data_IF_139999837370
#
_entry.id   IF_139999837370
#
_cell.length_a   1.000
_cell.length_b   1.000
_cell.length_c   1.000
_cell.angle_alpha   90.00
_cell.angle_beta   90.00
_cell.angle_gamma   90.00
#
_symmetry.space_group_name_H-M   'P 1'
#
loop_
_entity.id
_entity.type
_entity.pdbx_description
1 polymer ?
#
# COMPACT_ATOMS: atom_id res chain seq x y z
N UNK A 1 10.57 5.98 -17.97
CA UNK A 1 12.53 5.67 -17.05
C UNK A 1 12.41 4.29 -17.00
N UNK A 2 13.24 3.03 -17.74
CA UNK A 2 13.37 1.92 -17.54
C UNK A 2 15.38 1.98 -16.75
N UNK A 3 15.40 2.02 -15.72
CA UNK A 3 16.30 2.06 -15.17
C UNK A 3 17.19 0.99 -15.88
N UNK A 4 18.77 1.51 -16.26
CA UNK A 4 19.44 0.28 -17.17
C UNK A 4 19.49 -0.60 -15.85
N UNK A 5 19.12 -2.01 -16.61
CA UNK A 5 19.33 -3.50 -16.13
C UNK A 5 21.12 -3.34 -15.43
N UNK A 6 21.26 -3.93 -14.19
CA UNK A 6 22.17 -3.54 -13.95
C UNK A 6 23.54 -4.66 -14.81
N UNK A 7 24.12 -4.37 -15.09
CA UNK A 7 25.22 -4.96 -16.45
C UNK A 7 25.08 -6.85 -15.33
N UNK A 8 24.68 -7.64 -16.31
CA UNK A 8 24.87 -8.90 -16.16
C UNK A 8 25.88 -9.41 -15.50
N UNK A 9 25.42 -9.01 -13.59
CA UNK A 9 27.03 -9.42 -12.61
C UNK A 9 26.39 -10.85 -12.16
N UNK A 10 26.91 -12.02 -12.43
CA UNK A 10 27.07 -13.05 -11.53
C UNK A 10 27.19 -13.28 -10.35
N UNK A 11 25.76 -12.80 -9.63
CA UNK A 11 25.69 -13.41 -8.57
C UNK A 11 26.05 -14.64 -7.59
N UNK A 12 27.00 -14.96 -7.05
CA UNK A 12 27.03 -16.53 -6.48
C UNK A 12 26.86 -16.35 -5.20
N UNK A 13 25.77 -17.24 -4.46
CA UNK A 13 25.92 -17.20 -2.93
C UNK A 13 26.47 -18.96 -2.77
N UNK A 14 27.45 -18.84 -1.75
CA UNK A 14 27.96 -20.63 -1.57
C UNK A 14 28.25 -21.30 -3.11
N UNK A 15 28.74 -20.73 -3.90
CA UNK A 15 29.19 -21.21 -5.18
C UNK A 15 28.08 -21.85 -5.92
N UNK A 16 26.23 -21.00 -5.87
CA UNK A 16 25.43 -21.33 -6.86
C UNK A 16 25.15 -20.14 -7.24
N UNK A 17 24.97 -20.02 -8.29
CA UNK A 17 24.19 -18.97 -9.22
C UNK A 17 22.90 -18.57 -8.77
N UNK A 18 22.74 -17.58 -8.51
CA UNK A 18 21.20 -16.38 -7.68
C UNK A 18 21.11 -16.34 -9.21
N UNK A 19 19.38 -16.88 -9.48
CA UNK A 19 18.86 -16.67 -10.66
C UNK A 19 18.24 -15.21 -10.55
N UNK A 20 18.61 -14.25 -11.72
CA UNK A 20 17.74 -13.08 -11.51
C UNK A 20 16.23 -13.16 -12.10
N UNK A 21 15.77 -12.44 -11.77
CA UNK A 21 13.94 -12.59 -12.18
C UNK A 21 13.32 -11.25 -12.29
N UNK A 22 12.67 -10.88 -13.01
CA UNK A 22 11.88 -9.62 -13.43
C UNK A 22 11.23 -9.16 -12.43
N UNK A 23 10.33 -10.30 -11.52
CA UNK A 23 9.53 -10.10 -10.53
C UNK A 23 9.40 -11.30 -9.47
N UNK A 24 9.63 -11.19 -8.26
CA UNK A 24 9.25 -12.11 -6.80
C UNK A 24 8.58 -11.96 -5.80
N UNK A 25 7.91 -12.68 -5.15
CA UNK A 25 7.32 -12.57 -4.30
C UNK A 25 8.15 -12.49 -2.72
N UNK A 26 7.81 -11.33 -2.04
CA UNK A 26 8.62 -12.03 -0.80
C UNK A 26 8.16 -11.40 0.31
N UNK A 27 7.57 -12.19 1.35
CA UNK A 27 6.33 -12.21 2.78
C UNK A 27 5.15 -11.73 1.88
N UNK A 28 4.97 -12.38 0.68
CA UNK A 28 3.80 -12.63 0.72
C UNK A 28 3.30 -10.67 -0.32
N UNK A 29 4.44 -10.17 -0.42
CA UNK A 29 5.01 -9.07 -1.38
C UNK A 29 5.67 -9.29 -2.44
N UNK A 30 4.94 -8.68 -3.46
CA UNK A 30 5.65 -8.59 -4.71
C UNK A 30 6.29 -7.62 -5.15
N UNK A 31 7.65 -7.55 -5.50
CA UNK A 31 8.45 -6.89 -6.02
C UNK A 31 9.09 -7.03 -7.41
N UNK A 32 9.77 -5.49 -7.89
CA UNK A 32 9.43 -5.73 -9.21
C UNK A 32 10.95 -5.11 -9.82
N UNK A 33 11.65 -5.87 -10.97
CA UNK A 33 13.21 -5.09 -10.52
C UNK A 33 12.85 -3.34 -11.22
N UNK A 34 12.33 -2.64 -11.70
CA UNK A 34 12.07 -1.79 -11.58
C UNK A 34 11.59 -0.69 -10.92
N UNK A 35 11.39 -1.38 -9.68
CA UNK A 35 10.80 -0.74 -8.14
C UNK A 35 9.60 0.27 -8.33
N UNK A 36 8.81 -0.61 -9.24
CA UNK A 36 7.01 -0.31 -9.72
C UNK A 36 6.17 -0.88 -8.89
N UNK A 37 5.72 -0.12 -7.76
CA UNK A 37 4.84 -0.80 -6.81
C UNK A 37 3.06 -0.98 -7.27
N UNK A 38 3.09 -0.68 -8.40
CA UNK A 38 1.48 -0.95 -8.83
C UNK A 38 1.31 -2.16 -8.94
N UNK A 39 1.63 -2.92 -9.59
CA UNK A 39 1.31 -4.60 -9.39
C UNK A 39 1.02 -5.23 -7.71
N UNK A 40 1.71 -4.61 -7.01
CA UNK A 40 1.60 -5.05 -5.52
C UNK A 40 0.46 -4.28 -5.07
N UNK A 41 0.03 -2.67 -5.42
CA UNK A 41 -1.15 -2.12 -4.55
C UNK A 41 -2.40 -2.70 -5.17
N UNK A 42 -2.02 -3.22 -6.38
CA UNK A 42 -3.32 -3.98 -7.26
C UNK A 42 -3.85 -5.07 -6.98
N UNK A 43 -2.81 -5.96 -6.30
CA UNK A 43 -2.61 -7.20 -5.75
C UNK A 43 -3.22 -7.36 -4.48
N UNK A 44 -2.93 -5.84 -3.58
CA UNK A 44 -3.63 -5.79 -2.18
C UNK A 44 -5.12 -5.21 -2.31
N UNK A 45 -5.39 -4.39 -3.23
CA UNK A 45 -6.95 -3.96 -3.33
C UNK A 45 -7.63 -5.25 -3.98
N UNK A 46 -6.89 -6.20 -4.49
CA UNK A 46 -7.49 -7.00 -5.08
C UNK A 46 -8.08 -8.23 -3.85
N UNK A 47 -6.54 -7.82 -2.67
CA UNK A 47 -6.84 -9.06 -1.10
C UNK A 47 -8.09 -8.73 -0.60
N UNK A 48 -8.23 -7.53 -0.21
CA UNK A 48 -8.91 -6.76 0.67
C UNK A 48 -10.28 -6.70 0.32
N UNK A 49 -10.70 -6.12 -1.20
CA UNK A 49 -11.61 -6.70 -2.09
C UNK A 49 -12.38 -7.56 -1.82
N UNK A 50 -11.65 -9.02 -2.01
CA UNK A 50 -12.26 -10.34 -1.66
C UNK A 50 -11.89 -10.38 -0.24
N UNK A 51 -12.04 -9.81 0.63
CA UNK A 51 -11.94 -9.75 2.21
C UNK A 51 -13.34 -9.09 2.50
N UNK A 52 -13.76 -8.01 1.82
CA UNK A 52 -14.65 -6.94 1.87
C UNK A 52 -15.96 -7.71 1.54
N UNK A 53 -15.48 -8.54 0.11
CA UNK A 53 -16.78 -9.40 -0.40
C UNK A 53 -17.05 -10.77 0.93
N UNK A 54 -16.64 -11.30 1.18
CA UNK A 54 -16.73 -12.58 2.45
C UNK A 54 -17.44 -11.93 3.20
N UNK A 55 -17.29 -10.73 3.45
CA UNK A 55 -18.24 -9.57 5.31
C UNK A 55 -19.50 -9.22 4.72
N UNK A 56 -20.14 -9.40 3.19
CA UNK A 56 -21.18 -8.83 2.81
C UNK A 56 -22.57 -9.15 3.81
N UNK A 57 -22.70 -10.35 4.11
CA UNK A 57 -23.85 -10.78 4.98
C UNK A 57 -23.78 -9.72 6.19
N UNK A 58 -22.63 -8.69 6.43
CA UNK A 58 -22.40 -7.88 7.69
C UNK A 58 -22.98 -6.60 7.30
N UNK A 59 -22.53 -6.15 5.96
CA UNK A 59 -22.36 -4.84 5.27
C UNK A 59 -24.01 -4.87 5.34
N UNK A 60 -24.55 -5.92 4.83
CA UNK A 60 -26.10 -5.80 4.49
C UNK A 60 -27.24 -6.20 6.13
N UNK A 61 -26.22 -6.32 7.15
CA UNK A 61 -27.30 -6.35 8.09
C UNK A 61 -27.21 -5.31 9.06
N UNK A 62 -28.80 -4.96 9.17
CA UNK A 62 -29.44 -3.32 9.18
C UNK A 62 -28.79 -3.38 11.71
N UNK A 63 -28.79 -4.89 11.85
CA UNK A 63 -28.34 -5.05 13.68
C UNK A 63 -27.09 -4.45 14.02
N UNK A 64 -26.47 -4.18 13.03
CA UNK A 64 -25.09 -3.55 13.36
C UNK A 64 -24.93 -2.12 13.35
N UNK A 65 -24.57 -1.05 14.18
CA UNK A 65 -24.57 0.32 14.17
C UNK A 65 -23.30 0.33 12.96
N UNK A 66 -23.55 1.47 12.17
CA UNK A 66 -22.06 2.02 11.54
C UNK A 66 -20.75 1.92 12.24
N UNK A 67 -21.05 1.62 13.01
CA UNK A 67 -19.20 2.58 14.22
C UNK A 67 -18.97 1.12 13.85
N UNK A 68 -19.69 0.25 14.34
CA UNK A 68 -19.14 -1.51 14.42
C UNK A 68 -18.74 -1.76 13.28
N UNK A 69 -19.78 -1.95 12.03
CA UNK A 69 -18.80 -1.72 10.61
C UNK A 69 -17.52 -1.28 10.43
N UNK A 70 -17.48 -0.41 10.60
CA UNK A 70 -15.93 0.61 10.76
C UNK A 70 -15.28 0.09 11.08
N UNK A 71 -15.73 -0.25 12.59
CA UNK A 71 -14.61 -1.17 13.28
C UNK A 71 -13.60 -2.48 12.63
N UNK A 72 -15.18 -3.23 12.27
CA UNK A 72 -14.52 -4.26 11.39
C UNK A 72 -14.06 -4.00 9.96
N UNK A 73 -14.24 -2.89 9.45
CA UNK A 73 -13.64 -2.91 7.76
C UNK A 73 -12.29 -2.28 8.36
N UNK A 74 -11.69 -1.76 9.41
CA UNK A 74 -10.26 -1.31 9.72
C UNK A 74 -9.86 -2.33 10.20
N UNK A 75 -9.91 -3.27 11.30
CA UNK A 75 -9.48 -4.60 11.05
C UNK A 75 -9.43 -5.51 10.76
N UNK A 76 -9.81 -5.82 9.85
CA UNK A 76 -9.86 -6.97 8.23
C UNK A 76 -9.36 -6.83 7.10
N UNK A 77 -9.87 -5.44 6.41
CA UNK A 77 -9.86 -5.32 5.25
C UNK A 77 -8.83 -3.62 5.23
N UNK A 78 -8.76 -3.00 5.84
CA UNK A 78 -7.43 -1.91 6.29
C UNK A 78 -6.57 -2.44 6.30
N UNK A 79 -6.44 -3.39 6.94
CA UNK A 79 -5.14 -3.92 7.66
C UNK A 79 -4.64 -4.62 6.36
N UNK A 80 -5.26 -5.67 5.76
CA UNK A 80 -5.06 -6.74 4.36
C UNK A 80 -4.36 -5.32 3.25
N UNK A 81 -5.74 -4.49 2.99
CA UNK A 81 -4.81 -3.30 2.22
C UNK A 81 -3.25 -2.35 2.24
N UNK A 82 -2.89 -1.92 3.86
CA UNK A 82 -1.76 -1.75 4.30
C UNK A 82 -1.01 -2.43 4.80
N UNK A 83 -1.12 -3.79 4.48
CA UNK A 83 0.32 -4.77 4.44
C UNK A 83 1.24 -4.35 3.84
N UNK A 84 2.33 -4.35 4.29
CA UNK A 84 3.71 -3.84 3.34
C UNK A 84 4.00 -2.24 2.73
N UNK A 85 2.98 -1.71 3.41
CA UNK A 85 2.85 0.13 2.29
C UNK A 85 3.73 1.01 3.13
N UNK A 86 4.39 0.48 4.09
CA UNK A 86 6.03 1.16 4.22
C UNK A 86 6.81 1.08 3.43
N UNK A 87 7.09 0.25 2.40
CA UNK A 87 7.72 0.21 1.29
C UNK A 87 7.33 1.07 -0.10
N UNK A 88 6.02 1.41 0.04
CA UNK A 88 5.48 1.84 -1.05
C UNK A 88 5.63 3.27 -1.55
N UNK A 89 6.38 3.23 -2.65
CA UNK A 89 6.52 4.50 -3.31
C UNK A 89 5.36 5.42 -3.64
N UNK A 90 4.33 6.00 -3.18
CA UNK A 90 3.15 6.88 -3.03
C UNK A 90 3.24 7.83 -4.20
N UNK A 91 2.31 7.62 -5.61
CA UNK A 91 2.04 9.00 -6.27
C UNK A 91 0.87 8.88 -6.30
N UNK A 92 0.15 10.13 -6.95
CA UNK A 92 -1.28 10.74 -7.19
C UNK A 92 -2.32 9.75 -7.60
N UNK A 93 -1.70 9.32 -8.70
CA UNK A 93 -2.46 8.00 -9.11
C UNK A 93 -2.47 6.69 -8.57
N UNK A 94 -1.79 6.21 -6.89
CA UNK A 94 -1.84 5.77 -6.46
C UNK A 94 -2.67 5.98 -5.39
N UNK A 95 -2.58 7.05 -4.77
CA UNK A 95 -3.43 7.75 -4.03
C UNK A 95 -4.68 7.49 -4.17
N UNK A 96 -5.10 7.75 -5.47
CA UNK A 96 -6.51 8.21 -6.34
C UNK A 96 -7.21 6.69 -6.05
N UNK A 97 -6.43 5.74 -6.44
CA UNK A 97 -6.83 3.84 -6.69
C UNK A 97 -6.99 3.82 -5.16
N UNK A 98 -6.28 4.10 -4.17
CA UNK A 98 -6.36 3.67 -3.05
C UNK A 98 -7.91 4.59 -2.60
N UNK A 99 -7.94 5.80 -2.59
CA UNK A 99 -9.33 6.69 -2.10
C UNK A 99 -10.25 5.88 -3.04
N UNK A 100 -10.15 5.71 -3.99
CA UNK A 100 -11.52 5.23 -5.14
C UNK A 100 -12.06 3.90 -4.32
N UNK A 101 -11.03 2.76 -4.02
CA UNK A 101 -11.35 1.48 -3.21
C UNK A 101 -12.26 1.78 -2.15
N UNK A 102 -11.30 3.49 -1.32
CA UNK A 102 -12.39 3.03 0.09
C UNK A 102 -13.15 3.87 -0.05
N UNK A 103 -13.47 4.79 -0.91
CA UNK A 103 -15.17 5.06 -0.94
C UNK A 103 -16.10 4.05 -1.31
N UNK A 104 -15.82 3.48 -2.06
CA UNK A 104 -16.88 2.07 -2.64
C UNK A 104 -17.00 1.34 -1.18
N UNK A 105 -15.62 0.96 -0.84
CA UNK A 105 -16.43 -0.14 0.36
C UNK A 105 -17.15 0.49 1.52
N UNK A 106 -16.69 2.54 1.58
CA UNK A 106 -17.19 3.10 2.69
C UNK A 106 -19.06 3.60 2.21
N UNK A 107 -19.35 3.46 0.75
CA UNK A 107 -20.45 3.53 0.36
C UNK A 107 -21.40 2.81 0.88
N UNK A 108 -20.69 1.24 0.63
CA UNK A 108 -21.65 -0.15 1.14
C UNK A 108 -21.41 -0.28 2.34
N UNK A 109 -20.64 0.86 3.11
CA UNK A 109 -21.10 0.06 4.78
C UNK A 109 -22.22 0.72 5.35
N UNK A 110 -22.39 2.50 4.56
CA UNK A 110 -22.96 3.36 5.19
C UNK A 110 -24.59 3.24 4.50
N UNK A 111 -24.54 2.00 3.58
CA UNK A 111 -26.21 1.83 2.76
C UNK A 111 -26.72 3.17 2.16
N UNK A 112 -25.17 3.71 1.07
CA UNK A 112 -25.78 4.94 0.53
C UNK A 112 -26.03 4.05 -0.69
N UNK A 113 -27.23 4.34 -1.26
CA UNK A 113 -27.87 3.60 -2.52
C UNK A 113 -26.80 4.63 -3.75
N UNK A 114 -27.43 3.88 -5.23
CA UNK A 114 -26.55 4.38 -6.32
C UNK A 114 -27.07 5.98 -6.78
N UNK A 115 -28.56 6.33 -6.63
CA UNK A 115 -29.42 7.24 -6.89
C UNK A 115 -28.98 8.23 -5.92
N UNK A 116 -28.50 8.13 -4.38
CA UNK A 116 -28.57 9.01 -3.59
C UNK A 116 -26.52 9.76 -3.56
N UNK A 117 -26.50 10.67 -4.82
CA UNK A 117 -25.44 11.66 -4.92
C UNK A 117 -24.84 12.09 -3.63
N UNK A 118 -23.48 11.66 -3.20
CA UNK A 118 -22.94 12.29 -1.56
C UNK A 118 -21.54 12.40 -2.40
N UNK A 119 -20.96 13.45 -2.76
CA UNK A 119 -19.36 13.67 -3.03
C UNK A 119 -18.65 12.77 -2.13
N UNK A 120 -17.02 12.88 -2.45
CA UNK A 120 -16.72 11.34 -1.89
C UNK A 120 -15.86 12.46 -0.38
N UNK A 121 -15.89 13.61 0.05
CA UNK A 121 -15.60 14.33 0.73
C UNK A 121 -16.90 14.19 2.16
N UNK A 122 -18.06 14.26 1.91
CA UNK A 122 -19.17 14.27 2.48
C UNK A 122 -19.14 12.48 3.31
N UNK A 123 -18.92 11.53 2.07
CA UNK A 123 -18.78 10.20 2.55
C UNK A 123 -17.66 9.96 3.73
N UNK A 124 -16.49 10.56 3.50
CA UNK A 124 -15.40 10.42 4.53
C UNK A 124 -15.72 10.93 6.13
N UNK A 125 -16.04 12.62 5.83
CA UNK A 125 -16.53 13.40 7.24
C UNK A 125 -17.66 12.58 7.77
N UNK A 126 -18.88 11.85 7.62
CA UNK A 126 -19.79 11.11 7.87
C UNK A 126 -18.64 9.92 8.73
N UNK A 127 -18.07 9.47 7.77
CA UNK A 127 -17.29 7.92 8.57
C UNK A 127 -16.49 8.31 9.57
N UNK A 128 -16.07 9.27 9.73
CA UNK A 128 -14.98 9.88 10.85
C UNK A 128 -13.87 8.91 10.99
N UNK A 129 -13.52 8.14 9.45
CA UNK A 129 -12.56 7.48 9.95
C UNK A 129 -11.13 8.35 9.17
N UNK A 130 -9.85 8.13 9.05
CA UNK A 130 -8.47 8.51 8.48
C UNK A 130 -8.77 8.01 7.25
N UNK A 131 -8.21 8.82 6.53
CA UNK A 131 -7.82 7.89 5.05
C UNK A 131 -6.83 6.76 5.23
N UNK A 132 -6.92 5.82 4.69
CA UNK A 132 -6.62 4.97 4.11
C UNK A 132 -4.84 5.31 3.53
N UNK A 133 -5.05 6.57 2.73
CA UNK A 133 -3.75 7.24 2.29
C UNK A 133 -2.97 7.84 3.67
N UNK A 134 -3.93 8.51 4.56
CA UNK A 134 -3.04 9.26 6.15
C UNK A 134 -2.19 8.19 6.50
N UNK A 135 -3.16 6.71 6.79
CA UNK A 135 -2.72 5.94 7.40
C UNK A 135 -1.03 5.31 6.87
N UNK A 136 -1.47 4.85 5.60
CA UNK A 136 0.26 4.27 5.13
C UNK A 136 1.20 5.75 4.86
N UNK A 137 0.87 6.94 4.87
CA UNK A 137 1.59 7.97 5.40
C UNK A 137 1.90 7.92 6.74
N UNK A 138 1.56 7.76 7.71
CA UNK A 138 1.77 7.78 9.06
C UNK A 138 2.82 6.73 9.58
N UNK A 139 2.30 5.35 8.78
CA UNK A 139 3.25 4.53 8.61
C UNK A 139 4.72 4.54 8.38
N UNK A 140 4.74 4.86 7.20
CA UNK A 140 6.10 5.42 6.06
C UNK A 140 6.72 6.28 7.19
N UNK A 141 6.18 7.44 7.89
CA UNK A 141 6.93 7.69 9.14
C UNK A 141 7.26 7.21 10.01
N UNK A 142 6.47 6.44 10.68
CA UNK A 142 7.28 5.94 11.75
C UNK A 142 8.11 4.51 11.81
N UNK A 143 8.28 4.12 10.32
CA UNK A 143 9.39 3.27 9.58
C UNK A 143 10.40 3.77 9.77
N UNK A 144 10.47 5.46 8.88
CA UNK A 144 11.76 6.07 9.27
C UNK A 144 12.50 6.41 10.28
N UNK A 145 11.50 6.86 11.55
CA UNK A 145 12.14 7.70 12.86
C UNK A 145 12.43 6.32 13.14
N UNK A 146 11.62 4.66 13.45
CA UNK A 146 12.68 3.41 13.21
C UNK A 146 14.06 3.26 12.83
N UNK A 147 13.95 3.39 11.48
CA UNK A 147 15.21 3.45 11.29
C UNK A 147 16.43 4.14 11.45
N UNK A 148 15.63 5.66 11.76
CA UNK A 148 16.76 6.58 12.12
C UNK A 148 17.51 6.66 13.67
N UNK A 149 16.84 5.69 14.27
CA UNK A 149 16.76 5.56 15.80
C UNK A 149 17.62 4.01 16.09
N UNK A 150 17.83 3.11 15.08
CA UNK A 150 18.65 2.30 15.15
C UNK A 150 20.41 2.32 15.02
N UNK A 151 21.02 1.63 15.24
CA UNK A 151 22.95 1.80 14.93
C UNK A 151 22.85 2.12 13.99
N UNK A 152 23.82 3.16 13.17
CA UNK A 152 24.36 3.36 11.98
C UNK A 152 24.88 2.31 11.12
N UNK A 153 25.80 1.09 11.83
CA UNK A 153 26.34 -0.41 11.30
C UNK A 153 24.85 -1.10 10.72
N UNK A 154 23.77 -0.79 10.70
CA UNK A 154 22.16 -1.68 10.50
C UNK A 154 22.32 -1.01 8.99
N UNK A 155 22.35 -2.05 8.33
CA UNK A 155 21.65 -2.00 6.43
C UNK A 155 20.37 -1.23 5.88
N UNK A 156 19.18 -1.34 6.93
CA UNK A 156 18.30 -0.06 6.97
C UNK A 156 18.81 1.24 6.88
N UNK A 157 19.42 1.60 7.50
CA UNK A 157 20.13 2.83 8.29
C UNK A 157 21.01 3.53 7.36
N UNK A 158 21.63 2.78 6.69
CA UNK A 158 22.62 2.81 5.54
C UNK A 158 22.12 3.47 3.89
N UNK A 159 21.13 2.41 4.10
CA UNK A 159 20.40 2.56 3.31
C UNK A 159 19.60 3.69 2.74
N UNK A 160 19.15 4.30 4.17
CA UNK A 160 18.39 5.37 4.26
C UNK A 160 19.48 6.87 3.80
N UNK A 161 20.45 6.48 4.36
CA UNK A 161 21.65 7.96 4.23
C UNK A 161 22.28 7.88 3.02
N UNK A 162 22.29 6.63 2.02
CA UNK A 162 23.14 6.57 1.23
C UNK A 162 22.85 7.30 -0.16
N UNK A 163 23.99 8.62 -0.49
CA UNK A 163 23.71 9.11 -1.71
C UNK A 163 24.04 8.74 -2.74
N UNK A 164 23.35 8.83 -3.85
CA UNK A 164 23.51 7.78 -5.11
C UNK A 164 25.24 8.89 -5.76
N UNK A 165 25.98 8.56 -5.57
CA UNK A 165 26.92 9.48 -6.26
C UNK A 165 26.84 9.72 -7.79
N UNK A 166 26.47 10.60 -8.73
CA UNK A 166 26.01 11.22 -9.72
C UNK A 166 25.33 12.22 -10.03
N UNK A 167 25.05 13.29 -10.89
CA UNK A 167 24.20 14.10 -11.82
C UNK A 167 22.90 13.42 -12.25
N UNK A 168 21.92 13.71 -11.86
CA UNK A 168 20.69 13.13 -12.44
C UNK A 168 20.12 13.94 -13.53
N UNK A 169 20.49 13.34 -14.97
CA UNK A 169 20.03 13.68 -16.26
C UNK A 169 19.00 14.92 -15.83
N UNK A 170 18.82 16.41 -16.39
CA UNK A 170 17.39 16.97 -16.06
C UNK A 170 16.75 16.78 -16.66
N UNK A 171 15.28 16.52 -16.34
CA UNK A 171 14.31 15.63 -17.07
C UNK A 171 13.55 16.64 -18.12
N UNK A 172 12.87 16.18 -19.24
CA UNK A 172 12.59 17.18 -20.23
C UNK A 172 11.33 17.52 -20.27
#
# INVERSE_FOLDING_TARGET
MKTPMASNADITLESKMIKITEQFTYLGSNFDCTGNVKKEIMIRIGKATSAFKSLNKIWNCKLYSIKTKLRIFNSNVVSILTYASESWKMTKDIESKLNAFENRCLRKIMNIKWNEFRRSDEIRDMSGQPLVTTVIRKRRWRYVGHTLRRNDQRIPKQALKWEAKGSRKRGR
#
